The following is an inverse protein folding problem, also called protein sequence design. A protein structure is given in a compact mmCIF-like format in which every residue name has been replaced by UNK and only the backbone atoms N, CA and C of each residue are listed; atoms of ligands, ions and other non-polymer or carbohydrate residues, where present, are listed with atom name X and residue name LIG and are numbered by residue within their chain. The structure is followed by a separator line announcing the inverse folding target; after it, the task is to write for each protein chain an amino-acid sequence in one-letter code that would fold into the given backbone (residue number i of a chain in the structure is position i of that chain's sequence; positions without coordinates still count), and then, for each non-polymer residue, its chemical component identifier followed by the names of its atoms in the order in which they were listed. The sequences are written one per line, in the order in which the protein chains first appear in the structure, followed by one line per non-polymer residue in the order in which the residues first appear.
data_IF_308144344341
#
_entry.id   IF_308144344341
#
_cell.length_a   1.000
_cell.length_b   1.000
_cell.length_c   1.000
_cell.angle_alpha   90.00
_cell.angle_beta   90.00
_cell.angle_gamma   90.00
#
_symmetry.space_group_name_H-M   'P 1'
#
loop_
_entity.id
_entity.type
_entity.pdbx_description
1 polymer ?
#
# COMPACT_ATOMS: atom_id res chain seq x y z
N UNK A 1 -14.86 36.46 10.99
CA UNK A 1 -14.47 35.63 10.10
C UNK A 1 -14.58 34.59 10.59
N UNK A 2 -15.57 33.41 10.32
CA UNK A 2 -14.83 31.80 10.68
C UNK A 2 -13.54 31.27 10.12
N UNK A 3 -12.55 30.93 10.87
CA UNK A 3 -11.80 30.09 10.50
C UNK A 3 -12.13 29.66 9.47
N UNK A 4 -11.04 28.96 8.37
CA UNK A 4 -11.00 27.52 7.42
C UNK A 4 -11.11 26.48 8.19
N UNK A 5 -11.83 25.70 8.41
CA UNK A 5 -11.66 24.46 8.76
C UNK A 5 -10.01 24.05 9.32
N UNK A 6 -9.61 23.58 10.71
CA UNK A 6 -8.77 23.00 11.76
C UNK A 6 -9.28 21.43 11.17
N UNK A 7 -9.73 20.98 9.86
CA UNK A 7 -9.59 19.73 9.84
C UNK A 7 -8.44 18.87 9.39
N UNK A 8 -8.04 18.16 11.03
CA UNK A 8 -6.74 17.36 10.62
C UNK A 8 -6.26 16.91 9.27
N UNK A 9 -4.99 17.76 8.29
CA UNK A 9 -4.87 17.36 7.55
C UNK A 9 -4.69 16.01 7.18
N UNK A 10 -5.87 15.03 6.51
CA UNK A 10 -5.75 13.50 6.45
C UNK A 10 -4.63 13.08 5.98
N UNK A 11 -3.85 11.99 6.79
CA UNK A 11 -2.70 11.68 6.62
C UNK A 11 -2.97 10.12 5.81
N UNK A 12 -2.20 10.71 4.15
CA UNK A 12 -2.99 9.66 3.19
C UNK A 12 -1.96 9.40 2.38
N UNK A 13 -1.67 8.09 2.14
CA UNK A 13 -1.04 7.53 0.99
C UNK A 13 -1.31 6.70 -0.39
N UNK A 14 -0.82 7.43 -1.54
CA UNK A 14 -1.65 7.06 -2.53
C UNK A 14 -0.50 6.07 -3.51
N UNK A 15 -1.45 4.30 -3.42
CA UNK A 15 -0.60 3.29 -4.06
C UNK A 15 -1.10 3.05 -5.39
N UNK A 16 -0.20 2.53 -6.05
CA UNK A 16 -0.90 1.50 -7.53
C UNK A 16 -0.71 -0.14 -6.88
N UNK A 17 -1.37 -0.87 -7.39
CA UNK A 17 -1.55 -2.29 -7.80
C UNK A 17 -1.41 -2.57 -9.29
N UNK A 18 -0.33 -2.96 -9.73
CA UNK A 18 -0.61 -3.86 -11.25
C UNK A 18 -1.01 -4.99 -10.91
N UNK A 19 -2.47 -5.48 -11.30
CA UNK A 19 -2.97 -6.60 -11.68
C UNK A 19 -2.10 -7.54 -12.97
N UNK A 20 -1.68 -8.41 -13.43
CA UNK A 20 -1.16 -9.07 -14.16
C UNK A 20 -1.55 -10.61 -13.87
N UNK A 21 -2.60 -10.69 -14.79
CA UNK A 21 -3.87 -12.03 -14.84
C UNK A 21 -2.76 -12.98 -15.62
N UNK A 22 -2.46 -12.71 -16.65
CA UNK A 22 -1.38 -14.02 -17.45
C UNK A 22 -0.03 -14.53 -16.51
N UNK A 23 0.07 -13.37 -15.88
CA UNK A 23 1.57 -14.23 -14.69
C UNK A 23 1.13 -14.20 -13.54
N UNK A 24 0.00 -13.98 -13.23
CA UNK A 24 -1.05 -14.34 -11.61
C UNK A 24 -0.08 -13.31 -10.71
N UNK A 25 0.18 -12.45 -10.60
CA UNK A 25 0.99 -11.27 -9.95
C UNK A 25 0.03 -10.47 -9.73
N UNK A 26 0.58 -9.64 -8.69
CA UNK A 26 0.47 -8.58 -8.25
C UNK A 26 1.92 -7.76 -7.91
N UNK A 27 1.80 -6.28 -8.48
CA UNK A 27 2.64 -5.36 -7.97
C UNK A 27 2.52 -4.18 -7.01
N UNK A 28 2.66 -4.28 -6.29
CA UNK A 28 1.90 -2.91 -5.31
C UNK A 28 3.36 -1.76 -5.44
N UNK A 29 3.23 -0.77 -5.62
CA UNK A 29 3.92 0.47 -5.58
C UNK A 29 3.51 2.04 -4.89
N UNK A 30 4.24 2.21 -4.12
CA UNK A 30 4.01 3.79 -3.39
C UNK A 30 3.58 5.00 -4.52
N UNK A 31 3.13 5.54 -4.73
CA UNK A 31 3.16 6.67 -6.15
C UNK A 31 3.42 8.08 -5.47
N UNK A 32 1.95 8.48 -4.32
CA UNK A 32 2.64 9.72 -3.51
C UNK A 32 1.99 9.33 -1.74
N UNK A 33 1.79 10.28 -1.72
CA UNK A 33 1.22 11.04 0.01
C UNK A 33 1.39 12.73 -0.08
N UNK A 34 0.22 12.38 1.07
CA UNK A 34 -0.33 13.55 1.53
C UNK A 34 1.35 14.76 2.14
N UNK A 35 1.29 16.27 2.46
CA UNK A 35 2.13 16.58 2.86
C UNK A 35 2.09 16.39 4.67
N UNK A 36 0.80 16.30 5.22
CA UNK A 36 0.55 15.83 6.42
C UNK A 36 1.28 14.50 6.98
N UNK A 37 1.33 13.31 5.95
CA UNK A 37 2.12 12.24 6.09
C UNK A 37 3.44 12.49 6.89
N UNK A 38 3.95 13.78 5.75
CA UNK A 38 5.51 13.72 5.71
C UNK A 38 5.62 14.73 6.81
N UNK A 39 4.94 15.57 7.13
CA UNK A 39 5.20 16.51 8.04
C UNK A 39 5.01 15.60 10.00
N UNK A 40 4.06 14.81 10.07
CA UNK A 40 3.94 13.43 11.05
C UNK A 40 5.34 12.71 11.24
N UNK A 41 6.07 12.20 10.38
CA UNK A 41 7.40 11.72 9.98
C UNK A 41 6.81 10.05 9.79
N UNK A 42 5.66 9.87 8.91
CA UNK A 42 5.10 8.48 8.53
C UNK A 42 5.90 7.48 8.05
N UNK A 43 6.00 6.47 8.31
CA UNK A 43 6.84 5.55 7.39
C UNK A 43 6.40 4.80 6.98
N UNK A 44 6.60 3.98 5.81
CA UNK A 44 6.39 3.09 5.45
C UNK A 44 6.83 1.60 5.38
N UNK A 45 6.07 0.03 5.38
CA UNK A 45 6.19 -0.87 5.44
C UNK A 45 5.89 -1.25 4.73
N UNK A 46 6.61 -2.39 3.84
CA UNK A 46 6.15 -3.27 2.80
C UNK A 46 6.30 -4.80 3.35
N UNK A 47 5.34 -5.46 3.64
CA UNK A 47 5.39 -7.02 4.25
C UNK A 47 4.71 -8.01 2.89
N UNK A 48 5.22 -8.82 2.91
CA UNK A 48 4.95 -9.91 2.01
C UNK A 48 4.92 -11.40 2.64
N UNK A 49 3.64 -11.92 2.49
CA UNK A 49 3.59 -13.39 3.02
C UNK A 49 3.00 -14.31 2.28
N UNK A 50 3.51 -16.01 2.41
CA UNK A 50 3.43 -16.58 1.54
C UNK A 50 2.40 -17.25 1.86
N UNK A 51 2.01 -18.39 1.33
CA UNK A 51 0.91 -19.37 1.65
C UNK A 51 1.10 -19.69 2.90
N UNK A 52 0.44 -20.12 3.96
CA UNK A 52 0.87 -21.08 5.17
C UNK A 52 2.29 -19.88 6.08
N UNK A 53 2.56 -19.35 5.48
CA UNK A 53 3.72 -18.52 6.54
C UNK A 53 3.03 -17.10 7.05
N UNK A 54 3.67 -17.11 7.86
CA UNK A 54 3.76 -15.40 9.15
C UNK A 54 4.15 -14.25 7.59
N UNK A 55 3.53 -13.08 8.00
CA UNK A 55 3.66 -12.27 7.08
C UNK A 55 5.45 -11.77 7.88
N UNK A 56 6.18 -11.57 6.49
CA UNK A 56 7.65 -11.17 6.46
C UNK A 56 7.33 -9.40 6.26
N UNK A 57 8.08 -8.43 7.23
CA UNK A 57 8.05 -7.10 6.67
C UNK A 57 9.38 -6.53 6.38
N UNK A 58 9.62 -5.90 5.50
CA UNK A 58 10.57 -5.31 5.17
C UNK A 58 11.18 -4.11 6.08
N UNK A 59 12.20 -4.20 6.15
CA UNK A 59 12.59 -2.45 6.84
C UNK A 59 11.86 -1.61 6.91
N UNK A 60 12.17 -0.76 7.27
CA UNK A 60 11.52 0.86 7.26
C UNK A 60 11.56 1.04 6.81
N UNK A 61 11.01 2.36 5.53
CA UNK A 61 11.56 3.49 4.81
C UNK A 61 10.43 4.75 5.19
N UNK A 62 11.66 5.66 4.49
CA UNK A 62 10.79 7.17 4.27
C UNK A 62 9.37 7.00 3.20
N UNK A 63 9.04 7.73 3.37
CA UNK A 63 7.94 7.83 2.31
C UNK A 63 8.40 8.41 0.78
N UNK A 64 9.30 9.13 0.84
CA UNK A 64 10.44 9.23 -0.28
C UNK A 64 11.13 8.31 -1.12
N UNK A 65 11.61 7.05 -0.15
CA UNK A 65 11.91 5.79 -0.69
C UNK A 65 10.88 5.09 -0.75
N UNK A 66 9.62 4.86 -0.02
CA UNK A 66 8.48 4.19 -0.46
C UNK A 66 7.99 4.38 -2.14
N UNK A 67 8.25 5.90 -2.60
CA UNK A 67 7.82 5.83 -4.08
C UNK A 67 8.87 5.69 -5.01
N UNK A 68 9.77 4.74 -4.85
CA UNK A 68 10.73 4.23 -5.43
C UNK A 68 10.95 2.79 -5.13
N UNK A 69 9.74 2.46 -4.72
CA UNK A 69 9.69 0.87 -4.26
C UNK A 69 9.11 0.26 -4.74
N UNK A 70 9.11 -0.89 -4.94
CA UNK A 70 7.50 -1.84 -5.27
C UNK A 70 8.13 -3.30 -5.32
N UNK A 71 7.08 -3.88 -4.87
CA UNK A 71 7.03 -5.33 -4.69
C UNK A 71 5.61 -5.93 -5.14
N UNK A 72 6.25 -7.39 -5.27
CA UNK A 72 5.69 -8.69 -6.45
C UNK A 72 5.13 -9.43 -5.44
N UNK A 73 3.78 -9.81 -5.72
CA UNK A 73 3.34 -11.47 -5.09
C UNK A 73 3.14 -12.09 -6.37
N UNK A 74 3.12 -13.11 -6.10
CA UNK A 74 2.37 -14.38 -6.78
C UNK A 74 0.59 -14.76 -6.41
N UNK A 75 0.23 -13.68 -6.54
CA UNK A 75 -1.25 -13.54 -5.72
C UNK A 75 -2.39 -14.36 -6.47
N UNK A 76 -2.35 -15.40 -7.34
CA UNK A 76 -3.17 -16.47 -7.37
C UNK A 76 -2.40 -18.07 -6.74
N UNK A 77 -0.92 -17.88 -6.61
CA UNK A 77 -0.66 -18.54 -5.69
C UNK A 77 -1.01 -19.03 -4.34
N UNK A 78 -1.72 -17.71 -3.59
CA UNK A 78 -2.44 -17.53 -2.81
C UNK A 78 -1.39 -16.50 -1.50
N UNK A 79 -0.21 -15.66 -1.96
CA UNK A 79 0.57 -14.69 -1.40
C UNK A 79 -0.35 -13.41 -1.41
N UNK A 80 0.43 -12.64 -0.22
CA UNK A 80 -0.46 -11.21 -0.18
C UNK A 80 0.63 -10.02 -0.02
N UNK A 81 0.77 -9.24 -0.35
CA UNK A 81 1.08 -8.03 0.29
C UNK A 81 0.34 -7.43 0.91
N UNK A 82 1.69 -6.85 1.83
CA UNK A 82 1.07 -5.63 2.66
C UNK A 82 1.57 -4.53 2.98
N UNK A 83 1.21 -3.00 2.65
CA UNK A 83 1.35 -1.51 2.88
C UNK A 83 1.13 -1.16 4.52
N UNK A 84 1.60 -0.98 5.31
CA UNK A 84 1.75 -0.61 6.53
C UNK A 84 2.74 1.00 6.65
N UNK A 85 1.46 1.70 7.52
CA UNK A 85 1.89 3.49 7.24
C UNK A 85 2.65 3.33 8.35
N UNK A 86 3.60 3.70 9.41
CA UNK A 86 3.61 3.43 10.73
C UNK A 86 4.00 4.87 10.99
N UNK A 87 4.12 5.18 12.29
CA UNK A 87 3.87 6.43 12.81
C UNK A 87 5.06 6.35 13.58
N UNK A 88 6.03 7.65 13.79
CA UNK A 88 7.08 7.24 14.76
C UNK A 88 7.35 6.72 16.53
N UNK A 89 6.59 6.52 16.67
CA UNK A 89 6.63 5.70 17.92
C UNK A 89 6.81 4.08 17.10
N UNK A 90 6.93 3.65 16.03
CA UNK A 90 7.17 2.74 15.20
C UNK A 90 5.32 2.21 15.60
N UNK A 91 4.81 2.32 15.65
CA UNK A 91 3.21 1.70 15.78
C UNK A 91 2.31 1.61 14.67
N UNK A 92 1.90 0.70 14.10
CA UNK A 92 0.81 1.15 12.63
C UNK A 92 0.08 1.51 12.59
N UNK A 93 -0.52 2.84 11.69
CA UNK A 93 -1.33 3.84 11.95
C UNK A 93 -2.69 3.18 11.05
N UNK A 94 -1.99 2.33 9.87
CA UNK A 94 -3.01 2.10 8.82
C UNK A 94 -2.11 0.99 7.89
N UNK A 95 -3.48 -0.14 7.90
CA UNK A 95 -2.28 -1.34 7.18
C UNK A 95 -3.42 -1.77 6.39
N UNK A 96 -3.01 -1.63 5.06
CA UNK A 96 -3.90 -2.72 3.92
C UNK A 96 -3.20 -3.94 2.98
N UNK A 97 -3.96 -5.06 2.93
CA UNK A 97 -3.50 -6.03 1.87
C UNK A 97 -4.21 -6.06 0.45
N UNK A 98 -3.58 -6.64 0.17
CA UNK A 98 -3.70 -6.63 -1.30
C UNK A 98 -2.99 -8.41 -1.92
N UNK A 99 -3.97 -9.15 -2.10
CA UNK A 99 -4.26 -10.32 -2.85
C UNK A 99 -5.20 -10.76 -3.80
N UNK A 100 -5.09 -11.84 -4.40
CA UNK A 100 -6.25 -12.41 -5.22
C UNK A 100 -7.51 -11.81 -4.96
N UNK A 101 -8.29 -11.82 -3.50
CA UNK A 101 -9.44 -11.04 -3.51
C UNK A 101 -9.40 -9.68 -3.59
N UNK A 102 -8.70 -9.02 -3.76
CA UNK A 102 -8.74 -7.17 -4.70
C UNK A 102 -8.33 -7.57 -5.61
N UNK A 103 -8.21 -8.44 -7.17
CA UNK A 103 -8.81 -8.59 -8.38
C UNK A 103 -9.77 -7.86 -8.90
N UNK A 104 -9.80 -6.66 -9.53
CA UNK A 104 -10.98 -6.33 -10.19
C UNK A 104 -12.05 -7.28 -11.00
N UNK A 105 -13.22 -6.79 -11.10
CA UNK A 105 -14.03 -8.24 -11.11
C UNK A 105 -14.25 -8.25 -12.50
N UNK A 106 -13.91 -7.39 -13.32
CA UNK A 106 -13.82 -7.56 -14.61
C UNK A 106 -13.05 -8.14 -15.22
N UNK A 107 -11.72 -8.44 -14.30
CA UNK A 107 -10.67 -9.33 -14.76
C UNK A 107 -10.82 -10.69 -15.46
N UNK A 108 -10.39 -10.67 -16.71
CA UNK A 108 -10.46 -12.08 -17.48
C UNK A 108 -8.83 -12.84 -17.57
N UNK A 109 -8.46 -13.55 -17.91
CA UNK A 109 -7.44 -14.50 -18.56
C UNK A 109 -5.79 -13.49 -18.59
N UNK A 110 -6.73 -12.45 -20.05
CA UNK A 110 -4.92 -11.32 -20.39
C UNK A 110 -5.32 -10.12 -19.63
N UNK A 111 -5.75 -10.07 -18.65
CA UNK A 111 -6.25 -8.73 -18.40
C UNK A 111 -4.59 -8.13 -17.10
N UNK A 112 -4.32 -6.83 -17.57
CA UNK A 112 -3.02 -6.17 -17.15
C UNK A 112 -3.68 -4.99 -16.93
N UNK A 113 -3.73 -5.18 -15.30
CA UNK A 113 -4.36 -3.78 -15.04
C UNK A 113 -4.20 -2.93 -13.72
N UNK A 114 -3.30 -1.34 -13.60
CA UNK A 114 -3.46 -0.82 -12.88
C UNK A 114 -4.66 0.19 -11.92
N UNK A 115 -4.92 -0.30 -10.65
CA UNK A 115 -5.76 0.38 -9.91
C UNK A 115 -5.25 1.12 -9.11
N UNK A 116 -5.29 2.97 -8.71
CA UNK A 116 -5.22 3.34 -7.39
C UNK A 116 -5.68 3.54 -6.54
N UNK A 117 -5.23 3.54 -5.10
CA UNK A 117 -5.99 3.55 -3.81
C UNK A 117 -5.27 4.21 -2.96
N UNK A 118 -6.06 4.64 -2.16
CA UNK A 118 -5.55 5.83 -0.82
C UNK A 118 -5.69 4.71 0.08
N UNK A 119 -4.72 4.91 0.70
CA UNK A 119 -4.85 4.16 2.19
C UNK A 119 -4.66 5.74 3.48
N UNK A 120 -5.65 5.62 3.92
CA UNK A 120 -5.99 6.83 5.29
C UNK A 120 -5.40 6.06 6.63
N UNK A 121 -4.90 7.41 7.06
CA UNK A 121 -4.33 6.91 8.94
C UNK A 121 -4.79 8.16 9.35
N UNK A 122 -5.26 7.83 10.78
CA UNK A 122 -5.95 9.01 11.64
C UNK A 122 -4.86 10.11 12.33
#
# INVERSE_FOLDING_TARGET
MPSPNDAPADIAVIFQVLYDTPQGTICLTVQDYTAAALAQGVQCQIGHRKVGEVEQRSPLMSLEEATRTSATAAALDGEALYLHLVGQSGRDLAVTKVDEARWPRDAGPTTVKTVSYWLFAP
#
